data_IF_237503442810
#
_entry.id   IF_237503442810
#
_cell.length_a   1.000
_cell.length_b   1.000
_cell.length_c   1.000
_cell.angle_alpha   90.00
_cell.angle_beta   90.00
_cell.angle_gamma   90.00
#
_symmetry.space_group_name_H-M   'P 1'
#
loop_
_entity.id
_entity.type
_entity.pdbx_description
1 polymer ?
#
# COMPACT_ATOMS: atom_id res chain seq x y z
N UNK A 1 -1.25 -28.85 2.22
CA UNK A 1 -1.76 -27.44 1.85
C UNK A 1 -1.21 -26.69 2.03
N UNK A 2 -1.13 -25.77 1.18
CA UNK A 2 -0.57 -24.21 0.80
C UNK A 2 -1.10 -23.48 2.14
N UNK A 3 0.20 -22.94 3.01
CA UNK A 3 -0.38 -22.56 4.30
C UNK A 3 -0.50 -21.37 3.53
N UNK A 4 -1.72 -20.50 4.58
CA UNK A 4 -2.25 -19.78 3.96
C UNK A 4 -1.79 -18.37 5.22
N UNK A 5 -1.55 -17.58 4.09
CA UNK A 5 -0.34 -16.11 4.40
C UNK A 5 -1.51 -15.15 5.21
N UNK A 6 -1.22 -15.23 6.21
CA UNK A 6 -1.35 -13.86 7.11
C UNK A 6 0.06 -12.85 7.42
N UNK A 7 -0.58 -12.00 6.50
CA UNK A 7 0.11 -11.23 7.20
C UNK A 7 -0.73 -9.90 8.06
N UNK A 8 -0.45 -9.82 9.46
CA UNK A 8 -0.37 -8.99 10.74
C UNK A 8 -1.01 -7.37 10.23
N UNK A 9 -0.45 -6.78 9.21
CA UNK A 9 -0.86 -5.60 8.87
C UNK A 9 -0.16 -5.26 7.51
N UNK A 10 -0.10 -3.94 6.90
CA UNK A 10 0.49 -3.80 6.00
C UNK A 10 1.88 -3.61 5.37
N UNK A 11 2.78 -3.74 4.94
CA UNK A 11 4.44 -2.97 4.41
C UNK A 11 4.10 -2.01 3.64
N UNK A 12 5.39 -1.08 3.64
CA UNK A 12 5.66 -0.95 2.32
C UNK A 12 6.11 -1.63 1.14
N UNK A 13 5.91 -2.00 0.16
CA UNK A 13 6.20 -2.43 -0.90
C UNK A 13 7.16 -1.58 -1.72
N UNK A 14 6.94 -0.06 -2.10
CA UNK A 14 7.37 1.13 -2.61
C UNK A 14 7.79 2.25 -2.20
N UNK A 15 9.44 2.33 -1.75
CA UNK A 15 9.27 3.45 -0.83
C UNK A 15 9.08 4.92 -1.64
N UNK A 16 9.30 5.99 -1.41
CA UNK A 16 9.59 7.16 -2.39
C UNK A 16 10.34 8.18 -1.42
N UNK A 17 11.41 7.97 -1.81
CA UNK A 17 12.25 8.58 -0.83
C UNK A 17 12.85 9.99 -1.92
N UNK A 18 12.38 11.26 -1.63
CA UNK A 18 12.91 12.60 -1.99
C UNK A 18 12.26 12.32 -3.94
N UNK A 19 11.37 11.78 -4.58
CA UNK A 19 11.48 11.45 -5.43
C UNK A 19 11.72 10.42 -6.41
N UNK A 20 12.47 9.33 -5.63
CA UNK A 20 13.12 8.16 -5.63
C UNK A 20 12.56 7.13 -5.20
N UNK A 21 12.02 6.19 -5.94
CA UNK A 21 11.24 4.84 -5.80
C UNK A 21 11.95 3.74 -5.90
N UNK A 22 12.32 3.06 -4.93
CA UNK A 22 12.66 1.60 -3.87
C UNK A 22 11.57 0.20 -3.74
N UNK A 23 12.29 -0.33 -4.22
CA UNK A 23 11.70 -1.88 -3.59
C UNK A 23 11.86 -1.47 -2.49
N UNK A 24 10.98 -1.75 -1.64
CA UNK A 24 11.04 -2.57 -0.01
C UNK A 24 11.62 -4.21 0.22
N UNK A 25 12.87 -4.38 0.60
CA UNK A 25 12.83 -6.03 0.22
C UNK A 25 12.28 -6.54 1.03
N UNK A 26 11.74 -6.09 2.28
CA UNK A 26 11.07 -7.08 3.02
C UNK A 26 9.75 -7.37 2.35
N UNK A 27 9.18 -6.31 1.77
CA UNK A 27 8.20 -6.81 1.04
C UNK A 27 8.19 -7.87 -0.09
N UNK A 28 9.29 -7.73 -0.82
CA UNK A 28 9.52 -8.53 -1.99
C UNK A 28 9.86 -10.21 -1.43
N UNK A 29 10.50 -10.73 -0.25
CA UNK A 29 10.19 -11.75 0.85
C UNK A 29 9.24 -11.75 0.75
N UNK A 30 8.44 -11.21 1.38
CA UNK A 30 6.97 -11.88 1.68
C UNK A 30 6.28 -12.18 0.32
N UNK A 31 6.28 -11.48 -1.08
CA UNK A 31 6.06 -12.00 -1.93
C UNK A 31 6.79 -12.83 -2.58
N UNK A 32 7.56 -12.95 -2.81
CA UNK A 32 8.35 -14.49 -3.30
C UNK A 32 8.36 -15.54 -2.10
N UNK A 33 7.95 -15.30 -0.95
CA UNK A 33 7.30 -16.80 -0.30
C UNK A 33 5.86 -17.44 -0.80
N UNK A 34 4.85 -16.07 -1.49
CA UNK A 34 3.27 -16.46 -1.93
C UNK A 34 3.44 -17.43 -3.45
N UNK A 35 3.27 -18.49 -2.81
CA UNK A 35 2.79 -19.68 -4.03
C UNK A 35 1.32 -20.54 -4.25
N UNK A 36 0.64 -19.29 -3.83
CA UNK A 36 -1.28 -19.59 -4.33
C UNK A 36 -1.12 -18.02 -5.08
N UNK A 37 -2.44 -18.73 -6.43
CA UNK A 37 -2.37 -17.89 -6.93
C UNK A 37 -3.05 -16.50 -6.65
N UNK A 38 -2.55 -14.97 -7.05
CA UNK A 38 -2.50 -13.57 -6.41
C UNK A 38 -3.89 -13.06 -7.14
N UNK A 39 -4.87 -12.37 -6.24
CA UNK A 39 -5.38 -11.08 -7.21
C UNK A 39 -4.83 -9.80 -6.48
N UNK A 40 -4.75 -8.91 -7.53
CA UNK A 40 -4.46 -7.90 -6.90
C UNK A 40 -5.78 -7.13 -7.00
N UNK A 41 -5.52 -5.92 -6.23
CA UNK A 41 -6.15 -4.86 -5.93
C UNK A 41 -5.30 -3.47 -5.83
N UNK A 42 -5.36 -2.64 -6.68
CA UNK A 42 -4.83 -1.10 -6.36
C UNK A 42 -5.81 -0.14 -6.20
N UNK A 43 -5.62 1.14 -5.34
CA UNK A 43 -6.27 2.07 -5.14
C UNK A 43 -5.31 3.69 -5.73
N UNK A 44 -6.03 4.54 -6.61
CA UNK A 44 -5.07 5.46 -6.22
C UNK A 44 -6.51 6.64 -6.63
N UNK A 45 -5.37 8.20 -6.75
CA UNK A 45 -6.09 8.88 -5.94
C UNK A 45 -5.94 10.08 -5.10
N UNK A 46 -6.48 11.39 -5.59
CA UNK A 46 -6.38 12.59 -4.68
C UNK A 46 -6.24 12.00 -2.81
N UNK A 47 -4.74 12.86 -2.55
CA UNK A 47 -4.76 12.80 -1.19
C UNK A 47 -5.93 13.21 -0.51
N UNK A 48 -6.12 12.70 0.97
CA UNK A 48 -7.63 12.38 1.62
C UNK A 48 -8.77 12.10 1.10
N UNK A 49 -8.87 11.66 0.27
CA UNK A 49 -10.01 10.82 -0.49
C UNK A 49 -10.47 9.97 0.48
N UNK A 50 -10.13 9.08 1.32
CA UNK A 50 -10.61 8.11 1.65
C UNK A 50 -10.12 6.39 1.05
N UNK A 51 -9.16 6.89 0.69
CA UNK A 51 -8.75 5.52 -0.19
C UNK A 51 -8.01 4.21 1.13
N UNK A 52 -7.19 4.54 2.04
CA UNK A 52 -6.67 3.64 2.60
C UNK A 52 -8.05 3.01 3.90
N UNK A 53 -9.32 3.75 4.00
CA UNK A 53 -10.15 3.64 4.69
C UNK A 53 -11.03 2.47 4.17
N UNK A 54 -11.45 2.63 2.58
CA UNK A 54 -11.69 1.87 2.05
C UNK A 54 -10.95 0.24 1.73
N UNK A 55 -9.71 0.37 1.44
CA UNK A 55 -8.98 -1.23 1.65
C UNK A 55 -8.71 -1.45 3.12
N UNK A 56 -9.11 -0.86 3.95
CA UNK A 56 -8.86 -1.51 5.20
C UNK A 56 -10.02 -2.32 5.02
N UNK A 57 -11.36 -1.61 4.77
CA UNK A 57 -13.10 -2.46 4.47
C UNK A 57 -12.26 -3.37 3.40
N UNK A 58 -11.72 -3.39 2.42
CA UNK A 58 -12.24 -4.61 1.51
C UNK A 58 -10.73 -5.99 2.22
N UNK A 59 -9.85 -5.39 3.19
CA UNK A 59 -9.62 -6.28 3.74
C UNK A 59 -10.03 -7.34 5.04
N UNK A 60 -11.33 -6.59 5.55
CA UNK A 60 -12.29 -7.13 6.70
C UNK A 60 -11.87 -6.41 8.26
N UNK A 61 -11.17 -5.78 8.09
CA UNK A 61 -10.13 -5.46 9.61
C UNK A 61 -10.28 -3.56 9.25
N UNK A 62 -10.59 -3.94 11.10
CA UNK A 62 -10.90 -2.13 11.68
C UNK A 62 -9.50 -1.43 11.43
N UNK A 63 -7.98 -1.91 11.95
CA UNK A 63 -6.83 -1.65 12.17
C UNK A 63 -6.20 -2.65 10.31
N UNK A 64 -5.25 -1.30 10.14
CA UNK A 64 -4.46 -2.01 8.25
C UNK A 64 -3.89 -0.89 8.59
N UNK A 65 -4.01 -0.24 6.75
CA UNK A 65 -3.23 1.13 6.39
C UNK A 65 -3.68 2.05 6.92
N UNK A 66 -2.84 2.81 7.23
CA UNK A 66 -2.72 4.12 8.56
C UNK A 66 -3.71 4.87 7.56
N UNK A 67 -4.98 5.66 8.83
CA UNK A 67 -5.49 6.73 8.24
C UNK A 67 -5.21 7.63 8.40
N UNK A 68 -4.51 8.46 7.71
CA UNK A 68 -3.86 9.96 7.97
C UNK A 68 -5.01 10.89 8.41
N UNK A 69 -4.85 11.45 9.51
CA UNK A 69 -5.71 12.56 10.18
C UNK A 69 -5.18 13.99 10.04
N UNK A 70 -3.66 14.00 9.60
CA UNK A 70 -3.08 15.31 9.39
C UNK A 70 -2.93 15.81 8.18
N UNK A 71 -2.28 17.07 8.16
CA UNK A 71 -1.96 17.50 6.81
C UNK A 71 -1.04 16.97 5.91
N UNK A 72 0.30 16.30 6.40
CA UNK A 72 1.33 15.82 5.85
C UNK A 72 0.59 14.03 5.33
N UNK A 73 1.00 13.97 3.94
CA UNK A 73 0.73 12.70 3.06
C UNK A 73 1.65 11.43 4.35
N UNK A 74 0.33 10.59 5.07
CA UNK A 74 0.83 9.35 5.75
C UNK A 74 1.37 8.25 4.69
N UNK A 75 0.59 8.08 4.12
CA UNK A 75 1.29 6.95 3.06
C UNK A 75 2.37 7.78 1.78
N UNK A 76 3.60 7.89 2.21
CA UNK A 76 5.00 7.78 1.00
C UNK A 76 5.11 6.75 0.63
N UNK A 77 5.13 6.65 -0.99
CA UNK A 77 4.97 5.28 -2.10
C UNK A 77 3.83 4.63 -1.56
N UNK A 78 3.95 2.98 -2.24
CA UNK A 78 2.95 2.05 -1.95
C UNK A 78 2.94 1.31 -1.06
N UNK A 79 1.76 0.69 -0.47
CA UNK A 79 1.68 0.05 0.13
C UNK A 79 0.97 -0.99 0.14
N UNK A 80 1.89 -2.38 0.74
CA UNK A 80 1.03 -3.83 0.39
C UNK A 80 0.25 -4.58 1.68
N UNK A 81 -0.83 -5.31 1.20
CA UNK A 81 -1.57 -6.04 2.05
C UNK A 81 -1.70 -7.56 1.54
N UNK A 82 -1.27 -8.49 2.39
CA UNK A 82 -1.79 -9.93 1.65
C UNK A 82 -2.85 -10.33 3.08
N UNK A 83 -3.87 -10.78 2.45
CA UNK A 83 -4.48 -11.38 2.85
C UNK A 83 -5.12 -12.63 2.09
N UNK A 84 -6.15 -13.83 2.94
CA UNK A 84 -6.69 -14.79 1.99
C UNK A 84 -7.71 -13.72 1.17
N UNK A 85 -7.57 -14.83 0.36
CA UNK A 85 -9.24 -13.84 -0.41
C UNK A 85 -10.50 -14.52 0.00
N UNK A 86 -11.75 -13.52 0.39
CA UNK A 86 -12.89 -13.45 1.15
C UNK A 86 -13.56 -14.58 0.60
N UNK A 87 -13.55 -15.01 -0.99
CA UNK A 87 -14.53 -15.56 -2.03
C UNK A 87 -13.80 -17.02 -2.39
N UNK A 88 -12.51 -16.81 -2.60
CA UNK A 88 -11.60 -17.96 -3.07
C UNK A 88 -10.58 -18.46 -2.87
N UNK A 89 -11.15 -19.50 -2.02
CA UNK A 89 -9.73 -20.46 -1.43
C UNK A 89 -8.67 -20.49 -1.76
N UNK A 90 -7.82 -20.89 -1.17
CA UNK A 90 -6.16 -21.14 -1.69
C UNK A 90 -5.86 -19.88 -2.51
N UNK A 91 -6.39 -18.77 -2.84
CA UNK A 91 -6.03 -17.67 -2.95
C UNK A 91 -5.30 -16.20 -2.61
N UNK A 92 -4.43 -15.42 -2.73
CA UNK A 92 -4.13 -14.18 -1.83
C UNK A 92 -4.43 -13.59 -2.78
N UNK A 93 -5.16 -12.39 -1.63
CA UNK A 93 -5.99 -11.09 -1.86
C UNK A 93 -4.65 -10.11 -1.45
N UNK A 94 -3.79 -9.13 -2.87
CA UNK A 94 -3.33 -8.54 -2.46
C UNK A 94 -3.65 -7.12 -2.96
N UNK A 95 -3.62 -5.97 -1.33
CA UNK A 95 -4.12 -5.12 -1.69
C UNK A 95 -2.99 -3.69 -1.40
N UNK A 96 -3.11 -2.84 -2.56
CA UNK A 96 -2.33 -2.13 -2.37
C UNK A 96 -2.81 -0.67 -2.31
N UNK A 97 -2.64 0.06 -1.45
CA UNK A 97 -2.95 1.37 -1.27
C UNK A 97 -1.77 2.29 -1.68
N UNK A 98 -1.99 3.51 -2.41
CA UNK A 98 -1.16 4.57 -3.02
C UNK A 98 -0.87 6.00 -1.93
N UNK A 99 0.53 6.40 -1.98
CA UNK A 99 0.20 7.74 -2.25
C UNK A 99 -0.81 8.41 -2.51
N UNK A 100 -1.27 9.55 -1.90
CA UNK A 100 -2.09 11.02 -2.77
C UNK A 100 -1.55 11.51 -3.76
N UNK A 101 -2.33 11.56 -4.57
CA UNK A 101 -1.34 12.47 -6.05
C UNK A 101 -2.27 13.82 -5.26
N UNK A 102 -1.33 15.15 -5.66
CA UNK A 102 -1.19 16.38 -5.40
C UNK A 102 -1.07 16.87 -3.97
N UNK A 103 -0.30 16.02 -3.62
CA UNK A 103 0.02 16.57 -2.07
C UNK A 103 1.38 17.49 -2.24
N UNK A 104 0.90 18.89 -1.50
CA UNK A 104 1.48 20.26 -1.67
C UNK A 104 2.81 20.43 -1.34
N UNK A 105 3.41 19.25 -0.27
CA UNK A 105 4.90 18.86 -0.29
C UNK A 105 5.95 18.77 -1.65
N UNK A 106 5.13 18.29 -3.04
CA UNK A 106 5.52 17.59 -3.98
C UNK A 106 6.12 18.70 -4.92
N UNK A 107 5.48 20.14 -4.58
CA UNK A 107 5.40 21.51 -5.58
C UNK A 107 6.48 22.19 -4.98
N UNK A 108 6.37 21.97 -3.93
CA UNK A 108 8.01 22.92 -3.13
C UNK A 108 9.64 22.47 -3.24
N UNK A 109 9.15 21.16 -3.80
CA UNK A 109 10.67 20.65 -4.27
C UNK A 109 11.00 20.51 -5.66
N UNK A 110 9.97 20.53 -6.62
CA UNK A 110 10.32 20.91 -7.70
C UNK A 110 10.52 22.18 -8.35
N UNK A 111 9.71 22.88 -7.53
CA UNK A 111 10.34 24.68 -7.68
C UNK A 111 11.89 25.63 -7.35
N UNK A 112 12.53 24.18 -6.49
CA UNK A 112 13.85 24.11 -5.71
C UNK A 112 14.66 24.18 -7.13
N UNK A 113 14.91 23.32 -7.77
CA UNK A 113 15.92 23.41 -9.16
C UNK A 113 16.20 23.83 -9.95
N UNK A 114 15.81 25.27 -10.04
CA UNK A 114 15.55 26.18 -11.27
C UNK A 114 16.51 27.67 -10.28
N UNK A 115 17.29 27.66 -9.24
CA UNK A 115 18.52 28.68 -8.87
C UNK A 115 20.03 27.22 -9.25
#
# INVERSE_FOLDING_TARGET
>A
MASEIHMSGPVCLIENIKGQLLANQEALDILSAITQPVVVVAIVGLYRTGKSYLMNKLAGKKKGFSLGSTVQSHTKGIWMWCVPHPRKPGHTLVLLDTEGLGDVEKVRLEDSNLD
#
